data_IF_609525535485
#
_entry.id   IF_609525535485
#
_cell.length_a   1.000
_cell.length_b   1.000
_cell.length_c   1.000
_cell.angle_alpha   90.00
_cell.angle_beta   90.00
_cell.angle_gamma   90.00
#
_symmetry.space_group_name_H-M   'P 1'
#
loop_
_entity.id
_entity.type
_entity.pdbx_description
1 polymer ?
#
# COMPACT_ATOMS: atom_id res chain seq x y z
N UNK A 1 -42.72 -15.83 24.05
CA UNK A 1 -41.61 -14.41 23.58
C UNK A 1 -40.44 -14.79 23.08
N UNK A 2 -39.96 -15.56 22.31
CA UNK A 2 -38.56 -15.50 21.66
C UNK A 2 -38.36 -14.93 21.00
N UNK A 3 -37.54 -14.02 20.91
CA UNK A 3 -37.03 -13.07 20.49
C UNK A 3 -36.29 -13.75 18.66
N UNK A 4 -37.21 -13.81 17.71
CA UNK A 4 -36.21 -14.51 16.78
C UNK A 4 -34.60 -13.59 16.83
N UNK A 5 -33.57 -13.56 16.65
CA UNK A 5 -32.39 -13.95 16.20
C UNK A 5 -32.85 -12.88 14.26
N UNK A 6 -32.51 -11.38 13.90
CA UNK A 6 -32.65 -10.83 13.11
C UNK A 6 -31.72 -11.36 12.24
N UNK A 7 -31.46 -12.32 11.20
CA UNK A 7 -30.82 -12.51 10.22
C UNK A 7 -30.06 -11.31 9.68
N UNK A 8 -29.21 -10.87 9.84
CA UNK A 8 -28.47 -9.72 9.50
C UNK A 8 -28.37 -9.93 8.00
N UNK A 9 -29.44 -9.82 6.92
CA UNK A 9 -29.65 -9.57 5.78
C UNK A 9 -27.70 -9.93 5.16
N UNK A 10 -27.96 -11.07 4.27
CA UNK A 10 -26.96 -11.62 3.17
C UNK A 10 -26.91 -10.33 2.62
N UNK A 11 -25.03 -9.58 2.61
CA UNK A 11 -25.06 -8.94 1.78
C UNK A 11 -24.91 -9.82 0.74
N UNK A 12 -25.97 -9.73 -0.47
CA UNK A 12 -25.68 -10.86 -1.84
C UNK A 12 -24.51 -11.11 -1.94
N UNK A 13 -24.52 -12.62 -1.77
CA UNK A 13 -23.13 -12.84 -2.62
C UNK A 13 -22.87 -13.19 -3.90
N UNK A 14 -22.41 -12.15 -4.44
CA UNK A 14 -21.49 -11.70 -5.92
C UNK A 14 -20.39 -12.64 -5.60
N UNK A 15 -20.28 -13.57 -6.23
CA UNK A 15 -19.69 -14.46 -6.27
C UNK A 15 -18.74 -14.18 -7.31
N UNK A 16 -17.94 -13.29 -7.43
CA UNK A 16 -17.00 -13.04 -8.83
C UNK A 16 -16.16 -14.45 -9.11
N UNK A 17 -16.78 -15.00 -10.06
CA UNK A 17 -16.02 -16.30 -11.21
C UNK A 17 -14.63 -16.08 -11.67
N UNK A 18 -14.31 -14.89 -11.08
CA UNK A 18 -13.00 -14.24 -12.09
C UNK A 18 -11.81 -14.82 -11.48
N UNK A 19 -10.85 -16.05 -12.30
CA UNK A 19 -9.66 -16.32 -11.79
C UNK A 19 -8.70 -15.59 -12.20
N UNK A 20 -8.74 -14.61 -12.57
CA UNK A 20 -7.33 -13.33 -12.65
C UNK A 20 -6.94 -12.71 -11.54
N UNK A 21 -5.91 -12.22 -11.41
CA UNK A 21 -5.70 -11.35 -10.54
C UNK A 21 -6.17 -10.29 -9.67
N UNK A 22 -6.71 -9.94 -9.07
CA UNK A 22 -6.39 -8.55 -8.93
C UNK A 22 -5.91 -7.48 -9.09
N UNK A 23 -5.55 -6.59 -9.66
CA UNK A 23 -4.28 -5.64 -9.85
C UNK A 23 -4.22 -4.12 -9.82
N UNK A 24 -3.39 -3.57 -9.52
CA UNK A 24 -3.24 -2.28 -9.26
C UNK A 24 -2.52 -1.63 -10.26
N UNK A 25 -2.62 -0.68 -10.61
CA UNK A 25 -1.81 0.17 -11.73
C UNK A 25 -1.43 1.59 -11.27
N UNK A 26 -0.44 1.59 -11.02
CA UNK A 26 -0.08 3.30 -10.43
C UNK A 26 0.64 4.05 -11.51
N UNK A 27 -0.34 5.04 -11.37
CA UNK A 27 0.32 5.97 -12.73
C UNK A 27 1.22 7.05 -11.79
N UNK A 28 0.82 7.95 -10.92
CA UNK A 28 1.80 8.89 -10.46
C UNK A 28 1.40 9.07 -8.78
N UNK A 29 2.44 9.96 -8.33
CA UNK A 29 2.46 10.44 -7.12
C UNK A 29 2.84 11.46 -7.09
N UNK A 30 1.91 12.42 -6.40
CA UNK A 30 2.40 13.76 -6.46
C UNK A 30 2.04 14.14 -4.84
N UNK A 31 2.56 15.41 -5.06
CA UNK A 31 3.12 16.43 -4.06
C UNK A 31 3.26 15.52 -2.51
N UNK A 32 4.46 14.71 -2.41
CA UNK A 32 5.11 14.23 -1.69
C UNK A 32 6.55 15.36 -1.13
N UNK A 33 5.75 16.02 0.16
CA UNK A 33 6.71 17.13 0.61
C UNK A 33 8.28 16.33 2.03
N UNK A 34 8.01 15.23 2.26
CA UNK A 34 9.04 14.49 2.89
C UNK A 34 9.87 13.80 2.11
N UNK A 35 9.42 14.35 0.24
CA UNK A 35 9.91 12.65 -0.36
C UNK A 35 11.57 13.24 -0.68
N UNK A 36 12.37 14.69 -0.45
CA UNK A 36 13.73 14.62 -0.61
C UNK A 36 14.55 14.27 0.37
N UNK A 37 13.96 14.15 1.95
CA UNK A 37 14.65 13.23 2.44
C UNK A 37 14.73 11.80 2.22
N UNK A 38 14.03 11.18 1.55
CA UNK A 38 13.73 9.86 1.22
C UNK A 38 14.92 9.26 0.39
N UNK A 39 15.83 8.51 0.51
CA UNK A 39 16.55 7.61 -0.67
C UNK A 39 15.85 6.87 -1.39
N UNK A 40 15.10 6.02 -0.64
CA UNK A 40 14.54 4.97 -1.37
C UNK A 40 12.82 5.01 -1.08
N UNK A 41 12.05 4.39 -1.56
CA UNK A 41 10.42 4.96 -1.62
C UNK A 41 9.92 3.36 -2.22
N UNK A 42 9.18 3.41 -1.34
CA UNK A 42 8.38 1.65 -1.00
C UNK A 42 7.08 2.22 -1.32
N UNK A 43 5.97 1.57 -1.21
CA UNK A 43 4.41 1.54 -1.51
C UNK A 43 3.87 0.10 -1.07
N UNK A 44 3.60 0.09 -0.01
CA UNK A 44 2.51 -1.01 0.31
C UNK A 44 1.14 -1.22 0.35
N UNK A 45 0.78 -2.18 -0.14
CA UNK A 45 -0.78 -2.61 -0.71
C UNK A 45 -1.79 -3.70 0.19
N UNK A 46 -2.57 -3.37 0.80
CA UNK A 46 -2.52 -4.42 2.11
C UNK A 46 -4.31 -4.46 1.58
N UNK A 47 -4.83 -5.89 1.89
CA UNK A 47 -6.36 -5.78 1.32
C UNK A 47 -7.15 -6.16 3.16
N UNK A 48 -7.66 -5.46 3.27
CA UNK A 48 -8.34 -5.59 4.54
C UNK A 48 -9.78 -5.90 4.65
N UNK A 49 -10.47 -6.64 5.68
CA UNK A 49 -11.88 -6.65 5.83
C UNK A 49 -12.44 -6.26 7.85
N UNK A 50 -13.18 -5.52 7.08
CA UNK A 50 -13.19 -5.25 8.76
C UNK A 50 -11.42 -4.61 9.45
N UNK A 51 -11.46 -5.53 10.54
CA UNK A 51 -9.54 -4.92 11.22
C UNK A 51 -8.65 -6.11 10.57
N UNK A 52 -8.77 -6.65 9.95
CA UNK A 52 -8.45 -8.28 9.69
C UNK A 52 -7.69 -8.09 8.32
N UNK A 53 -6.35 -8.13 8.36
CA UNK A 53 -5.52 -8.11 7.02
C UNK A 53 -5.58 -9.73 6.03
N UNK A 54 -6.08 -9.66 4.79
CA UNK A 54 -6.41 -10.52 4.28
C UNK A 54 -4.92 -11.14 3.63
N UNK A 55 -4.17 -10.07 2.59
CA UNK A 55 -3.27 -10.08 2.16
C UNK A 55 -2.13 -8.45 2.00
N UNK A 56 -1.28 -8.58 1.45
CA UNK A 56 0.14 -7.56 1.72
C UNK A 56 0.72 -7.99 0.23
N UNK A 57 1.03 -6.81 -0.26
CA UNK A 57 2.53 -7.12 -1.19
C UNK A 57 3.60 -5.08 -1.34
N UNK A 58 4.20 -5.36 -1.80
CA UNK A 58 5.07 -4.14 -1.69
C UNK A 58 5.35 -4.23 -3.20
N UNK A 59 5.14 -2.62 -3.50
CA UNK A 59 6.21 -2.35 -5.09
C UNK A 59 7.51 -2.74 -4.14
N UNK A 60 8.58 -2.81 -5.63
CA UNK A 60 9.78 -2.77 -6.08
C UNK A 60 10.27 -1.15 -4.86
N UNK A 61 11.37 -1.19 -4.35
CA UNK A 61 12.15 0.15 -4.01
C UNK A 61 12.60 0.93 -5.06
N UNK A 62 11.94 1.91 -5.23
CA UNK A 62 12.24 3.37 -6.03
C UNK A 62 13.23 3.50 -5.59
N UNK A 63 14.51 4.14 -6.16
CA UNK A 63 15.68 5.05 -5.87
C UNK A 63 14.79 6.70 -6.09
N UNK A 64 14.60 7.54 -5.00
CA UNK A 64 14.15 8.76 -5.44
C UNK A 64 14.53 9.46 -6.10
N UNK A 65 16.64 9.67 -6.28
CA UNK A 65 17.03 10.46 -7.25
C UNK A 65 17.08 10.56 -8.59
N UNK A 66 16.59 9.12 -8.89
CA UNK A 66 15.99 8.33 -10.22
C UNK A 66 15.14 8.70 -11.04
N UNK A 67 14.24 8.70 -9.94
CA UNK A 67 12.58 9.14 -9.88
C UNK A 67 11.95 10.49 -9.76
N UNK A 68 12.31 10.81 -9.28
CA UNK A 68 11.68 12.69 -8.69
C UNK A 68 12.07 13.46 -9.76
N UNK A 69 10.34 13.60 -10.29
CA UNK A 69 10.43 14.58 -11.10
C UNK A 69 11.02 16.08 -10.70
N UNK A 70 10.95 17.48 -11.53
CA UNK A 70 11.21 18.55 -10.64
C UNK A 70 10.15 19.13 -9.90
N UNK A 71 9.61 18.77 -9.06
CA UNK A 71 8.03 18.55 -8.51
C UNK A 71 7.73 18.03 -7.22
N UNK A 72 8.79 17.05 -6.47
CA UNK A 72 8.59 16.22 -5.54
C UNK A 72 7.24 15.56 -6.00
N UNK A 73 7.40 15.07 -7.04
CA UNK A 73 6.41 14.07 -8.10
C UNK A 73 6.92 12.88 -8.55
N UNK A 74 6.13 11.58 -8.34
CA UNK A 74 6.98 10.11 -8.83
C UNK A 74 6.15 10.01 -9.95
N UNK A 75 6.59 9.85 -11.17
CA UNK A 75 5.99 8.99 -12.17
C UNK A 75 5.90 7.66 -12.16
N UNK A 76 5.46 6.66 -12.34
CA UNK A 76 6.31 4.83 -11.57
C UNK A 76 5.68 4.30 -13.35
N UNK A 77 4.12 4.65 -13.07
CA UNK A 77 3.15 4.18 -14.85
C UNK A 77 4.13 2.42 -14.51
N UNK A 78 3.12 1.74 -13.53
CA UNK A 78 3.68 0.79 -12.73
C UNK A 78 2.64 -0.31 -12.55
N UNK A 79 2.43 -1.49 -12.86
CA UNK A 79 1.77 -2.62 -12.46
C UNK A 79 2.07 -3.05 -10.88
N UNK A 80 1.34 -3.17 -10.40
CA UNK A 80 1.61 -3.84 -8.94
C UNK A 80 0.66 -5.04 -9.38
N UNK A 81 1.67 -6.11 -9.21
CA UNK A 81 0.99 -7.49 -8.83
C UNK A 81 0.38 -7.95 -8.35
N UNK A 82 -0.68 -8.52 -7.64
CA UNK A 82 -1.08 -9.13 -6.63
C UNK A 82 -1.74 -10.78 -6.80
N UNK A 83 -0.58 -11.27 -6.17
CA UNK A 83 -1.36 -12.38 -6.17
C UNK A 83 -2.44 -13.19 -5.06
N UNK A 84 -3.36 -12.38 -5.68
CA UNK A 84 -4.80 -12.28 -4.53
C UNK A 84 -5.73 -11.98 -5.78
N UNK A 85 -6.74 -13.51 -5.74
CA UNK A 85 -7.57 -13.75 -7.11
C UNK A 85 -8.54 -12.80 -6.83
N UNK A 86 -9.35 -12.01 -7.46
CA UNK A 86 -10.36 -11.30 -7.52
C UNK A 86 -11.44 -11.92 -7.04
N UNK A 87 -12.07 -13.44 -7.38
CA UNK A 87 -12.80 -14.27 -6.81
C UNK A 87 -12.93 -14.26 -5.21
N UNK A 88 -11.49 -13.77 -4.18
CA UNK A 88 -11.34 -13.69 -3.35
C UNK A 88 -11.81 -12.66 -2.38
N UNK A 89 -12.26 -11.32 -2.76
CA UNK A 89 -12.53 -10.24 -2.56
C UNK A 89 -13.80 -10.29 -1.99
N UNK A 90 -14.56 -9.90 -0.89
CA UNK A 90 -15.32 -9.78 -0.28
C UNK A 90 -16.03 -8.77 0.27
N UNK A 91 -17.41 -8.32 -0.32
CA UNK A 91 -18.25 -6.98 0.37
C UNK A 91 -17.27 -6.02 1.17
N UNK A 92 -16.94 -4.68 0.98
CA UNK A 92 -16.39 -4.20 1.94
C UNK A 92 -14.57 -4.23 2.55
N UNK A 93 -14.50 -5.22 1.54
CA UNK A 93 -12.83 -5.99 1.27
C UNK A 93 -12.23 -4.01 0.88
N UNK A 94 -11.52 -3.50 1.47
CA UNK A 94 -10.85 -2.46 1.44
C UNK A 94 -9.45 -2.88 0.95
N UNK A 95 -8.73 -2.27 -0.10
CA UNK A 95 -7.36 -1.65 -0.28
C UNK A 95 -6.60 -0.53 0.31
N UNK A 96 -6.00 -0.59 1.03
CA UNK A 96 -4.98 0.21 2.05
C UNK A 96 -3.54 -0.02 1.02
N UNK A 97 -3.41 1.39 1.25
CA UNK A 97 -2.50 2.02 0.20
C UNK A 97 -1.10 2.80 0.96
N UNK A 98 -0.18 2.57 1.55
CA UNK A 98 0.55 3.33 2.46
C UNK A 98 2.20 3.68 1.22
N UNK A 99 2.61 4.70 1.93
CA UNK A 99 3.95 5.48 0.88
C UNK A 99 5.15 5.41 1.98
N UNK A 100 6.29 4.54 1.69
CA UNK A 100 7.57 4.33 3.17
C UNK A 100 8.88 5.27 2.46
N UNK A 101 9.34 5.55 2.91
CA UNK A 101 10.22 6.41 2.82
C UNK A 101 11.27 5.34 3.48
N UNK A 102 12.53 5.48 3.31
CA UNK A 102 13.60 5.09 3.84
C UNK A 102 14.76 6.20 3.22
N UNK A 103 15.27 6.54 4.84
CA UNK A 103 16.25 7.41 4.85
C UNK A 103 17.39 6.87 5.30
N UNK A 104 18.65 7.84 4.97
CA UNK A 104 19.77 7.15 5.72
C UNK A 104 20.10 7.33 6.96
N UNK A 105 20.48 7.18 7.79
CA UNK A 105 20.66 6.78 9.34
C UNK A 105 22.23 7.89 8.91
N UNK A 106 21.70 9.21 9.70
CA UNK A 106 22.79 10.30 10.07
C UNK A 106 23.47 9.50 11.15
N UNK A 107 25.21 9.20 10.20
CA UNK A 107 26.08 8.53 11.90
C UNK A 107 26.26 9.62 12.78
N UNK A 108 25.85 10.01 13.78
CA UNK A 108 26.01 10.95 14.71
C UNK A 108 27.32 10.86 14.92
N UNK A 109 28.08 12.03 14.64
CA UNK A 109 29.70 11.74 14.94
C UNK A 109 29.81 12.54 16.75
N UNK A 110 29.94 11.90 17.79
CA UNK A 110 29.94 12.37 18.86
C UNK A 110 31.12 13.25 18.64
N UNK A 111 31.59 14.42 18.64
CA UNK A 111 33.10 14.81 18.57
C UNK A 111 33.58 14.61 20.07
N UNK A 112 34.98 14.52 19.59
CA UNK A 112 36.03 13.98 21.03
C UNK A 112 35.31 14.92 21.85
N UNK A 113 35.32 14.40 22.90
CA UNK A 113 35.42 15.57 23.89
C UNK A 113 37.22 15.39 24.62
N UNK A 114 37.50 16.45 24.40
CA UNK A 114 39.14 16.82 24.70
C UNK A 114 39.08 16.83 26.14
N UNK A 115 39.69 15.92 26.69
CA UNK A 115 39.78 16.11 28.28
C UNK A 115 41.12 16.71 28.74
#
# INVERSE_FOLDING_TARGET
>A
NKFGSNEMSDCGNISWNMNENFNVYLENLTYLPFIKECEKIYIKFSIYHAQDMKYETESERFDFAKVAGKDSSLRLHKFIPFDYKIRKLHRCDRLNISIHCVTRRKRVSFGKIKS
#
